data_IF_224732356424
#
_entry.id   IF_224732356424
#
_cell.length_a   1.000
_cell.length_b   1.000
_cell.length_c   1.000
_cell.angle_alpha   90.00
_cell.angle_beta   90.00
_cell.angle_gamma   90.00
#
_symmetry.space_group_name_H-M   'P 1'
#
loop_
_entity.id
_entity.type
_entity.pdbx_description
1 polymer ?
#
# COMPACT_ATOMS: atom_id res chain seq x y z
N UNK A 1 -42.39 12.27 23.06
CA UNK A 1 -42.52 10.88 22.59
C UNK A 1 -42.95 10.38 20.97
N UNK A 2 -41.82 10.34 20.05
CA UNK A 2 -42.21 9.98 18.96
C UNK A 2 -41.18 8.46 19.02
N UNK A 3 -41.76 7.70 18.81
CA UNK A 3 -40.91 6.59 18.08
C UNK A 3 -41.14 6.69 16.68
N UNK A 4 -39.62 6.48 16.36
CA UNK A 4 -39.52 5.88 14.87
C UNK A 4 -38.77 4.54 15.05
N UNK A 5 -39.92 3.34 14.14
CA UNK A 5 -39.51 2.37 13.86
C UNK A 5 -38.65 2.06 12.32
N UNK A 6 -37.55 1.36 12.63
CA UNK A 6 -36.81 1.45 11.56
C UNK A 6 -36.90 -0.42 11.21
N UNK A 7 -38.09 -0.08 9.79
CA UNK A 7 -38.19 -1.34 9.26
C UNK A 7 -36.94 -1.93 8.41
N UNK A 8 -36.21 -3.35 8.68
CA UNK A 8 -35.24 -3.80 7.98
C UNK A 8 -35.66 -4.71 6.99
N UNK A 9 -35.28 -4.20 5.58
CA UNK A 9 -36.02 -5.17 4.62
C UNK A 9 -34.95 -6.13 4.47
N UNK A 10 -35.30 -7.46 4.31
CA UNK A 10 -34.17 -8.36 3.76
C UNK A 10 -35.24 -8.83 2.78
N UNK A 11 -33.46 -8.56 2.17
CA UNK A 11 -33.74 -8.66 0.13
C UNK A 11 -33.33 -9.95 -0.15
N UNK A 12 -33.97 -11.38 -0.03
CA UNK A 12 -33.18 -13.09 -0.70
C UNK A 12 -33.07 -13.21 -1.69
N UNK A 13 -32.04 -13.38 -2.61
CA UNK A 13 -31.72 -13.70 -4.24
C UNK A 13 -31.53 -15.16 -3.75
N UNK A 14 -32.37 -15.83 -4.93
CA UNK A 14 -32.18 -17.20 -4.75
C UNK A 14 -31.59 -17.68 -6.26
N UNK A 15 -30.56 -18.36 -5.84
CA UNK A 15 -30.23 -18.93 -6.80
C UNK A 15 -30.47 -19.70 -8.18
N UNK A 16 -30.59 -19.39 -9.64
CA UNK A 16 -30.72 -20.70 -10.34
C UNK A 16 -29.91 -21.29 -10.98
N UNK A 17 -29.32 -22.77 -10.94
CA UNK A 17 -28.80 -23.89 -11.75
C UNK A 17 -29.53 -23.90 -12.33
N UNK A 18 -28.50 -24.02 -13.70
CA UNK A 18 -29.01 -24.67 -15.08
C UNK A 18 -27.67 -25.10 -15.85
N UNK A 19 -27.14 -26.25 -15.85
CA UNK A 19 -26.60 -27.25 -16.51
C UNK A 19 -26.96 -28.37 -18.02
N UNK A 20 -26.08 -27.47 -19.11
CA UNK A 20 -26.37 -28.69 -20.36
C UNK A 20 -24.94 -29.00 -21.21
N UNK A 21 -24.94 -30.12 -20.78
CA UNK A 21 -23.71 -30.90 -21.58
C UNK A 21 -24.00 -30.72 -23.19
N UNK A 22 -22.40 -30.96 -23.98
CA UNK A 22 -22.32 -32.17 -24.71
C UNK A 22 -21.27 -31.52 -26.12
N UNK A 23 -20.63 -32.86 -25.57
CA UNK A 23 -20.39 -33.24 -26.73
C UNK A 23 -19.06 -32.90 -28.54
N UNK A 24 -17.95 -33.55 -28.38
CA UNK A 24 -17.30 -33.39 -29.68
C UNK A 24 -17.72 -34.27 -30.50
N UNK A 25 -17.37 -34.41 -32.09
CA UNK A 25 -15.93 -35.20 -32.04
C UNK A 25 -15.04 -34.13 -33.34
N UNK A 26 -13.47 -35.45 -33.00
CA UNK A 26 -12.80 -35.49 -34.19
C UNK A 26 -13.25 -36.24 -35.53
N UNK A 27 -12.93 -35.66 -36.84
CA UNK A 27 -11.64 -36.47 -36.96
C UNK A 27 -10.87 -36.01 -38.26
N UNK A 28 -9.19 -36.09 -38.20
CA UNK A 28 -8.21 -37.04 -39.47
C UNK A 28 -7.94 -36.55 -40.35
N UNK A 29 -6.78 -37.33 -40.90
CA UNK A 29 -5.94 -37.13 -42.14
C UNK A 29 -5.26 -36.38 -43.04
N UNK A 30 -4.42 -36.11 -43.68
CA UNK A 30 -2.96 -37.54 -44.05
C UNK A 30 -2.22 -36.66 -44.90
N UNK A 31 -0.72 -36.41 -45.17
CA UNK A 31 0.21 -36.25 -45.96
C UNK A 31 0.68 -35.34 -47.09
N UNK A 32 1.26 -35.07 -47.55
CA UNK A 32 2.28 -36.12 -48.04
C UNK A 32 3.42 -34.46 -48.50
N UNK A 33 4.91 -34.95 -47.88
CA UNK A 33 6.16 -34.53 -48.59
C UNK A 33 6.27 -33.86 -49.89
N UNK A 34 7.62 -32.99 -49.77
CA UNK A 34 8.21 -33.14 -50.87
C UNK A 34 9.74 -32.24 -50.37
N UNK A 35 10.78 -32.74 -50.13
CA UNK A 35 12.08 -32.20 -50.17
C UNK A 35 12.58 -32.77 -51.43
N UNK A 36 13.60 -31.95 -51.96
CA UNK A 36 14.90 -30.93 -51.89
C UNK A 36 15.18 -29.53 -52.41
N UNK A 37 16.20 -28.50 -52.21
CA UNK A 37 17.13 -28.84 -52.88
C UNK A 37 18.69 -27.91 -51.81
N UNK A 38 19.61 -28.12 -52.07
CA UNK A 38 20.84 -27.36 -51.15
C UNK A 38 21.17 -26.44 -52.26
N UNK A 39 21.41 -25.58 -51.44
CA UNK A 39 22.56 -24.32 -51.97
C UNK A 39 23.62 -23.75 -51.03
N UNK A 40 24.52 -23.94 -51.07
CA UNK A 40 25.65 -23.22 -50.14
C UNK A 40 26.06 -21.60 -50.58
N UNK A 41 25.97 -20.92 -49.10
CA UNK A 41 26.86 -19.93 -48.66
C UNK A 41 26.39 -18.67 -47.78
N UNK A 42 27.42 -18.18 -47.33
CA UNK A 42 28.24 -18.29 -46.61
C UNK A 42 28.49 -17.63 -45.09
N UNK A 43 29.31 -17.97 -44.21
CA UNK A 43 29.89 -17.66 -42.89
C UNK A 43 30.19 -16.57 -42.64
N UNK A 44 29.59 -15.02 -42.89
CA UNK A 44 29.44 -14.00 -42.16
C UNK A 44 28.36 -13.28 -41.80
N UNK A 45 27.06 -13.87 -41.32
CA UNK A 45 26.23 -13.46 -41.14
C UNK A 45 26.30 -14.22 -39.32
N UNK A 46 26.76 -15.74 -39.26
CA UNK A 46 27.21 -16.23 -38.01
C UNK A 46 27.55 -14.99 -36.91
N UNK A 47 28.34 -13.90 -37.23
CA UNK A 47 29.27 -13.09 -36.51
C UNK A 47 28.48 -12.39 -35.78
N UNK A 48 27.59 -11.49 -36.60
CA UNK A 48 26.89 -10.46 -36.46
C UNK A 48 25.88 -10.84 -35.53
N UNK A 49 24.89 -12.41 -35.48
CA UNK A 49 24.27 -12.61 -34.95
C UNK A 49 24.44 -12.68 -33.31
N UNK A 50 25.49 -13.56 -33.33
CA UNK A 50 26.61 -14.00 -32.06
C UNK A 50 26.50 -12.34 -31.32
N UNK A 51 26.93 -11.41 -32.22
CA UNK A 51 27.19 -9.98 -31.30
C UNK A 51 25.64 -9.32 -31.07
N UNK A 52 24.69 -9.41 -31.85
CA UNK A 52 23.56 -8.95 -31.24
C UNK A 52 22.26 -9.59 -29.94
N UNK A 53 22.85 -10.61 -30.01
CA UNK A 53 22.86 -12.00 -28.97
C UNK A 53 23.20 -11.13 -27.80
N UNK A 54 24.51 -11.40 -27.73
CA UNK A 54 25.05 -10.79 -26.46
C UNK A 54 25.31 -9.35 -25.71
N UNK A 55 24.75 -8.31 -26.76
CA UNK A 55 24.07 -7.11 -27.11
C UNK A 55 22.86 -7.47 -26.54
N UNK A 56 21.88 -7.73 -26.62
CA UNK A 56 20.77 -7.98 -26.15
C UNK A 56 20.64 -9.04 -24.85
N UNK A 57 21.27 -9.71 -24.35
CA UNK A 57 21.51 -10.19 -23.33
C UNK A 57 21.82 -9.50 -22.18
N UNK A 58 23.05 -8.82 -22.20
CA UNK A 58 23.33 -7.82 -21.68
C UNK A 58 22.48 -6.50 -21.43
N UNK A 59 22.05 -6.05 -22.28
CA UNK A 59 21.02 -5.26 -21.97
C UNK A 59 19.63 -5.75 -21.14
N UNK A 60 18.82 -6.94 -21.40
CA UNK A 60 18.03 -7.41 -20.95
C UNK A 60 18.34 -7.73 -19.32
N UNK A 61 19.38 -8.23 -19.12
CA UNK A 61 20.48 -8.75 -17.77
C UNK A 61 20.14 -7.26 -17.13
N UNK A 62 20.80 -6.02 -17.49
CA UNK A 62 20.81 -4.69 -16.75
C UNK A 62 19.23 -4.64 -16.18
N UNK A 63 18.75 -4.50 -17.41
CA UNK A 63 17.14 -3.81 -16.89
C UNK A 63 16.41 -5.36 -16.17
N UNK A 64 16.76 -6.01 -16.26
CA UNK A 64 16.23 -7.30 -15.03
C UNK A 64 17.21 -6.97 -13.94
N UNK A 65 18.38 -6.56 -13.71
CA UNK A 65 18.69 -6.23 -12.41
C UNK A 65 18.14 -4.69 -11.76
N UNK A 66 18.00 -3.67 -12.35
CA UNK A 66 17.34 -2.40 -11.98
C UNK A 66 15.93 -3.10 -11.72
N UNK A 67 15.44 -4.19 -11.82
CA UNK A 67 13.97 -3.94 -11.91
C UNK A 67 13.60 -4.29 -10.54
N UNK A 68 14.45 -5.36 -10.26
CA UNK A 68 14.15 -6.26 -8.98
C UNK A 68 14.45 -5.47 -7.69
N UNK A 69 15.23 -4.10 -8.25
CA UNK A 69 15.60 -3.68 -6.74
C UNK A 69 14.55 -2.70 -6.40
N UNK A 70 14.11 -2.20 -5.16
CA UNK A 70 13.07 -1.45 -4.84
C UNK A 70 12.75 0.28 -5.70
N UNK A 71 14.22 0.81 -5.62
CA UNK A 71 13.59 1.53 -6.30
C UNK A 71 13.85 1.89 -7.85
N UNK A 72 13.98 0.53 -8.14
CA UNK A 72 13.50 -0.24 -9.47
C UNK A 72 11.91 -0.58 -10.37
N UNK A 73 11.53 -1.09 -8.76
CA UNK A 73 10.12 -1.31 -8.92
C UNK A 73 9.30 -0.05 -8.45
N UNK A 74 9.47 0.68 -7.39
CA UNK A 74 9.01 2.21 -7.13
C UNK A 74 8.65 3.25 -9.11
N UNK A 75 9.81 3.37 -9.59
CA UNK A 75 10.23 3.67 -10.56
C UNK A 75 9.10 3.05 -12.13
N UNK A 76 8.93 1.80 -11.93
CA UNK A 76 8.24 1.53 -12.89
C UNK A 76 6.82 1.65 -12.47
N UNK A 77 6.54 1.16 -11.12
CA UNK A 77 5.08 1.74 -10.58
C UNK A 77 4.43 2.99 -11.12
N UNK A 78 5.86 4.10 -10.62
CA UNK A 78 5.68 5.52 -11.08
C UNK A 78 4.86 5.68 -12.79
N UNK A 79 5.82 4.92 -13.48
CA UNK A 79 6.08 4.95 -15.15
C UNK A 79 4.26 3.94 -15.25
N UNK A 80 4.06 3.25 -14.93
CA UNK A 80 2.99 2.40 -14.89
C UNK A 80 1.55 3.30 -14.44
N UNK A 81 1.42 3.93 -13.63
CA UNK A 81 0.27 4.67 -12.90
C UNK A 81 0.16 5.77 -13.88
N UNK A 82 -0.94 5.65 -14.57
CA UNK A 82 -1.41 6.73 -15.27
C UNK A 82 -2.55 6.87 -14.56
N UNK A 83 -2.27 8.36 -14.01
CA UNK A 83 -3.31 9.09 -12.97
C UNK A 83 -3.98 10.62 -13.85
N UNK A 84 -4.86 11.35 -13.87
CA UNK A 84 -5.25 12.42 -13.96
C UNK A 84 -4.80 13.59 -12.87
N UNK A 85 -4.14 13.10 -11.47
CA UNK A 85 -3.43 14.14 -11.18
C UNK A 85 -2.16 13.54 -10.30
N UNK A 86 -1.44 14.46 -9.92
CA UNK A 86 0.46 13.72 -9.48
C UNK A 86 -0.45 13.01 -7.97
N UNK A 87 0.51 12.13 -7.62
CA UNK A 87 0.36 10.86 -7.01
C UNK A 87 2.32 11.37 -6.17
N UNK A 88 2.09 10.99 -4.82
CA UNK A 88 3.20 10.57 -4.01
C UNK A 88 3.93 9.58 -3.98
N UNK A 89 4.95 8.83 -4.56
CA UNK A 89 5.13 7.14 -3.96
C UNK A 89 6.39 7.28 -2.73
N UNK A 90 6.44 6.09 -1.99
CA UNK A 90 7.67 6.28 -0.78
C UNK A 90 9.07 5.98 -1.20
N UNK A 91 9.69 6.79 -1.53
CA UNK A 91 11.15 6.65 -1.92
C UNK A 91 11.71 5.19 -1.79
N UNK A 92 11.62 4.39 -0.61
CA UNK A 92 11.83 3.24 0.22
C UNK A 92 11.19 2.95 0.98
N UNK A 93 10.49 1.29 1.20
CA UNK A 93 9.77 1.15 2.11
C UNK A 93 10.75 -0.09 2.89
N UNK A 94 10.01 0.30 4.31
CA UNK A 94 11.31 -1.84 5.76
C UNK A 94 10.65 -2.53 4.90
N UNK A 95 11.21 -3.23 3.98
CA UNK A 95 11.45 -4.79 3.95
C UNK A 95 12.44 -5.33 4.61
N UNK A 96 12.03 -7.09 5.08
CA UNK A 96 13.08 -7.97 5.05
C UNK A 96 14.25 -8.16 4.33
N UNK A 97 15.55 -7.95 4.73
CA UNK A 97 16.65 -7.80 3.71
C UNK A 97 16.59 -9.47 3.15
N UNK A 98 16.73 -9.38 1.63
CA UNK A 98 17.08 -10.36 0.91
C UNK A 98 15.38 -10.78 0.08
N UNK A 99 14.78 -10.29 1.16
CA UNK A 99 12.92 -10.30 0.00
C UNK A 99 13.22 -9.03 -0.82
N UNK A 100 11.97 -8.80 -1.58
CA UNK A 100 11.79 -8.19 -2.74
C UNK A 100 10.75 -7.21 -2.90
N UNK A 101 10.08 -6.01 -2.83
CA UNK A 101 9.51 -5.17 -3.19
C UNK A 101 8.24 -5.50 -4.27
N UNK A 102 7.32 -5.94 -4.21
CA UNK A 102 6.37 -5.85 -5.50
C UNK A 102 5.37 -5.12 -4.81
N UNK A 103 4.11 -4.97 -5.52
CA UNK A 103 2.93 -3.90 -5.86
C UNK A 103 1.92 -4.74 -6.82
N UNK A 104 0.78 -4.50 -6.42
CA UNK A 104 -0.64 -4.72 -7.12
C UNK A 104 -1.03 -3.05 -7.22
N UNK A 105 -1.32 -2.50 -8.33
CA UNK A 105 -2.23 -1.03 -8.37
C UNK A 105 -3.60 -1.20 -9.27
N UNK A 106 -4.82 -0.51 -8.56
CA UNK A 106 -5.89 -0.36 -9.12
C UNK A 106 -6.04 1.62 -9.32
N UNK A 107 -6.56 1.78 -10.51
CA UNK A 107 -6.77 3.33 -10.71
C UNK A 107 -7.90 3.56 -11.30
N UNK A 108 -8.77 4.60 -10.66
CA UNK A 108 -9.90 4.57 -11.11
C UNK A 108 -9.95 6.05 -11.15
N UNK A 109 -11.13 7.05 -11.59
CA UNK A 109 -10.77 7.95 -12.22
C UNK A 109 -10.78 9.76 -11.01
N UNK A 110 -10.70 9.25 -9.58
CA UNK A 110 -10.32 9.90 -8.69
C UNK A 110 -9.57 9.15 -7.70
N UNK A 111 -9.14 8.29 -7.90
CA UNK A 111 -8.70 7.19 -7.20
C UNK A 111 -7.40 7.02 -7.00
N UNK A 112 -6.45 6.35 -6.79
CA UNK A 112 -5.27 5.49 -6.69
C UNK A 112 -5.55 4.41 -5.66
N UNK A 113 -4.98 3.18 -5.78
CA UNK A 113 -5.12 2.10 -4.91
C UNK A 113 -3.70 1.45 -5.00
N UNK A 114 -2.36 1.32 -3.98
CA UNK A 114 -1.41 0.26 -4.40
C UNK A 114 -1.50 -0.33 -2.91
N UNK A 115 -1.09 -1.58 -3.29
CA UNK A 115 -1.36 -2.83 -2.31
C UNK A 115 0.18 -3.44 -2.73
N UNK A 116 1.52 -3.17 -1.27
CA UNK A 116 2.81 -3.43 -1.34
C UNK A 116 2.77 -4.67 -1.12
N UNK A 117 3.87 -5.64 -1.43
CA UNK A 117 4.05 -6.59 -0.59
C UNK A 117 5.69 -7.00 -0.86
N UNK A 118 5.51 -7.41 0.52
CA UNK A 118 7.07 -8.21 0.52
C UNK A 118 7.01 -9.74 -0.21
N UNK A 119 7.83 -10.45 -0.81
CA UNK A 119 7.81 -11.21 -1.73
C UNK A 119 9.31 -12.15 -1.14
N UNK A 120 9.30 -13.61 -0.74
CA UNK A 120 10.86 -14.19 -1.50
C UNK A 120 11.54 -14.24 -2.41
N UNK A 121 10.35 -14.23 -3.55
CA UNK A 121 10.94 -14.18 -4.72
C UNK A 121 10.71 -12.84 -5.91
N UNK A 122 11.15 -12.69 -6.36
CA UNK A 122 11.26 -11.34 -7.22
C UNK A 122 9.84 -11.74 -8.05
N UNK A 123 8.69 -10.86 -7.87
CA UNK A 123 7.31 -10.69 -8.68
C UNK A 123 7.51 -9.75 -9.35
N UNK A 124 6.77 -9.46 -11.19
CA UNK A 124 6.61 -8.33 -11.39
C UNK A 124 5.32 -7.14 -11.04
N UNK A 125 5.34 -6.34 -11.13
CA UNK A 125 3.93 -5.11 -10.67
C UNK A 125 2.77 -6.11 -11.34
N UNK A 126 1.98 -6.12 -10.36
CA UNK A 126 0.22 -6.61 -10.79
C UNK A 126 0.40 -8.29 -11.16
N UNK A 127 1.48 -8.95 -11.09
CA UNK A 127 1.50 -10.49 -10.72
C UNK A 127 0.38 -11.48 -10.60
N UNK A 128 -0.08 -12.06 -11.04
CA UNK A 128 -0.94 -12.80 -10.60
C UNK A 128 -0.48 -13.71 -9.55
N UNK A 129 0.24 -14.07 -8.92
CA UNK A 129 0.53 -14.69 -8.27
C UNK A 129 0.66 -13.88 -6.74
N UNK A 130 0.39 -12.93 -6.72
CA UNK A 130 -0.40 -11.83 -5.81
C UNK A 130 -1.38 -12.56 -5.05
N UNK A 131 -2.06 -12.62 -6.04
CA UNK A 131 -3.31 -12.68 -5.64
C UNK A 131 -2.91 -13.58 -4.45
N UNK A 132 -2.61 -14.70 -4.35
CA UNK A 132 -2.50 -16.06 -3.53
C UNK A 132 -1.09 -15.19 -1.71
N UNK A 133 -1.37 -15.40 -0.69
CA UNK A 133 -1.17 -15.04 0.27
C UNK A 133 0.03 -15.88 0.42
N UNK A 134 0.64 -17.11 0.12
CA UNK A 134 1.35 -17.59 0.23
C UNK A 134 2.87 -17.53 -0.53
N UNK A 135 2.82 -16.38 -1.67
CA UNK A 135 3.84 -16.04 -2.65
C UNK A 135 4.24 -14.71 -1.97
N UNK A 136 3.25 -13.79 -1.50
CA UNK A 136 3.89 -12.33 -0.83
C UNK A 136 3.06 -11.95 0.44
N UNK A 137 3.31 -11.11 0.90
CA UNK A 137 3.01 -10.31 2.51
C UNK A 137 2.55 -9.12 2.27
N UNK A 138 1.22 -8.82 2.32
CA UNK A 138 1.16 -7.26 2.60
C UNK A 138 1.97 -7.15 3.80
N UNK A 139 2.45 -5.40 3.82
CA UNK A 139 3.26 -4.69 4.38
C UNK A 139 2.63 -3.67 4.43
N UNK A 140 1.89 -3.09 3.37
CA UNK A 140 0.86 -1.78 3.64
C UNK A 140 -0.23 -1.89 2.36
N UNK A 141 -1.12 -0.40 2.21
CA UNK A 141 -1.66 -0.27 1.18
C UNK A 141 -1.83 1.53 1.10
N UNK A 142 -1.61 1.67 0.16
CA UNK A 142 -2.29 2.79 -0.08
C UNK A 142 -2.94 3.37 -1.06
N UNK A 143 -4.12 4.11 -0.91
CA UNK A 143 -5.09 5.01 -1.22
C UNK A 143 -4.66 6.53 -1.18
N UNK A 144 -5.00 7.11 -2.84
CA UNK A 144 -4.82 8.81 -2.68
C UNK A 144 -6.29 8.84 -3.05
N UNK A 145 -6.79 9.53 -2.66
CA UNK A 145 -7.97 9.89 -3.11
C UNK A 145 -8.59 11.38 -3.64
N UNK A 146 -8.42 11.63 -4.77
CA UNK A 146 -9.38 12.93 -4.96
C UNK A 146 -10.15 13.79 -4.55
N UNK A 147 -10.24 14.82 -4.39
CA UNK A 147 -11.36 15.63 -3.87
C UNK A 147 -12.07 16.89 -4.64
N UNK A 148 -13.16 17.81 -4.82
CA UNK A 148 -13.18 18.79 -5.50
C UNK A 148 -12.41 20.07 -5.19
N UNK A 149 -12.17 19.98 -4.26
CA UNK A 149 -10.83 21.19 -3.76
C UNK A 149 -10.70 20.67 -2.51
N UNK A 150 -9.48 21.44 -1.88
CA UNK A 150 -8.70 21.54 -0.39
C UNK A 150 -9.48 21.50 0.97
N UNK A 151 -10.19 22.21 0.94
CA UNK A 151 -11.33 22.18 2.07
C UNK A 151 -12.16 20.44 2.73
N UNK A 152 -12.64 20.18 1.17
CA UNK A 152 -13.68 19.32 1.31
C UNK A 152 -12.64 17.66 2.03
N UNK A 153 -11.28 17.72 1.09
CA UNK A 153 -10.21 16.72 1.05
C UNK A 153 -9.95 17.21 2.66
N UNK A 154 -9.69 18.24 3.42
CA UNK A 154 -9.16 18.17 4.75
C UNK A 154 -10.20 17.82 5.71
N UNK A 155 -11.57 18.26 5.45
CA UNK A 155 -12.60 17.46 6.06
C UNK A 155 -12.82 15.87 6.34
N UNK A 156 -11.69 15.46 5.24
CA UNK A 156 -11.76 13.75 5.76
C UNK A 156 -10.35 13.58 6.59
N UNK A 157 -9.87 14.37 7.26
CA UNK A 157 -9.46 14.35 8.40
C UNK A 157 -9.57 14.20 9.29
N UNK A 158 -9.36 13.00 10.23
CA UNK A 158 -10.07 12.89 11.42
C UNK A 158 -8.75 13.72 12.82
N UNK A 159 -8.73 15.30 12.00
CA UNK A 159 -8.02 15.79 12.82
C UNK A 159 -8.79 16.02 14.59
N UNK A 160 -7.62 15.84 15.40
CA UNK A 160 -8.64 16.38 17.12
C UNK A 160 -7.00 17.12 17.69
N UNK A 161 -7.73 18.02 18.24
CA UNK A 161 -6.69 19.12 18.93
C UNK A 161 -6.77 18.50 20.33
N UNK A 162 -5.92 17.95 20.67
CA UNK A 162 -5.81 16.53 21.66
C UNK A 162 -5.58 17.85 23.25
N UNK A 163 -5.07 18.84 23.09
CA UNK A 163 -4.93 19.65 24.46
C UNK A 163 -6.51 20.69 25.17
N UNK A 164 -7.30 20.60 23.89
CA UNK A 164 -8.43 21.15 23.76
C UNK A 164 -9.40 20.29 24.03
N UNK A 165 -9.27 18.72 24.00
CA UNK A 165 -10.62 17.86 24.20
C UNK A 165 -10.23 17.22 25.74
N UNK A 166 -9.41 18.05 26.60
CA UNK A 166 -9.42 17.25 27.78
C UNK A 166 -8.43 16.28 28.30
N UNK A 167 -8.73 15.75 28.92
CA UNK A 167 -8.42 14.16 29.27
C UNK A 167 -7.22 13.90 30.33
N UNK A 168 -6.88 13.06 30.87
CA UNK A 168 -5.33 12.55 31.92
C UNK A 168 -3.79 13.23 31.33
N UNK A 169 -3.23 14.06 31.77
CA UNK A 169 -2.24 14.17 31.09
C UNK A 169 -1.31 12.91 31.45
N UNK A 170 -0.23 12.82 30.14
CA UNK A 170 0.60 11.96 30.57
C UNK A 170 2.02 12.45 29.53
N UNK A 171 2.83 12.92 30.41
CA UNK A 171 4.49 12.91 29.92
C UNK A 171 4.66 11.51 28.95
N UNK A 172 5.14 12.41 27.30
CA UNK A 172 5.51 11.01 26.36
C UNK A 172 7.38 11.80 26.10
N UNK A 173 7.97 11.98 26.87
CA UNK A 173 9.05 12.63 26.84
C UNK A 173 9.23 13.85 25.52
N UNK A 174 10.42 14.16 25.53
CA UNK A 174 10.80 15.73 24.69
C UNK A 174 9.63 16.99 24.59
N UNK A 175 9.26 16.85 26.42
CA UNK A 175 8.67 18.06 26.17
C UNK A 175 6.87 17.79 25.93
N UNK A 176 6.77 16.55 25.06
CA UNK A 176 5.46 16.52 24.38
C UNK A 176 4.71 15.64 25.71
N UNK A 177 3.26 16.30 25.81
CA UNK A 177 2.34 16.17 26.82
C UNK A 177 1.21 15.37 26.25
N UNK A 178 1.12 13.94 26.51
CA UNK A 178 -0.40 13.20 26.11
C UNK A 178 -1.54 13.38 26.43
N UNK A 179 -2.62 13.17 26.21
CA UNK A 179 -4.11 13.35 26.87
C UNK A 179 -5.02 12.06 26.94
N UNK A 180 -5.01 11.56 27.60
CA UNK A 180 -5.45 9.73 28.20
C UNK A 180 -6.96 10.17 28.09
N UNK A 181 -7.63 9.61 27.15
CA UNK A 181 -9.31 9.26 27.21
C UNK A 181 -10.12 8.17 26.97
N UNK A 182 -10.87 7.79 27.69
CA UNK A 182 -11.62 6.23 27.75
C UNK A 182 -12.79 6.15 27.61
N UNK A 183 -13.09 5.53 26.71
CA UNK A 183 -14.64 5.15 26.69
C UNK A 183 -14.80 3.81 25.87
N UNK A 184 -15.86 2.91 26.26
CA UNK A 184 -16.29 1.75 26.02
C UNK A 184 -15.24 0.60 26.17
N UNK A 185 -14.70 0.49 26.88
CA UNK A 185 -13.22 -0.37 26.96
C UNK A 185 -12.13 0.10 26.07
N UNK A 186 -11.89 1.24 25.39
CA UNK A 186 -10.73 2.03 24.88
C UNK A 186 -10.05 3.22 25.45
N UNK A 187 -9.09 3.17 25.35
CA UNK A 187 -8.57 4.18 25.99
C UNK A 187 -7.44 4.71 24.92
N UNK A 188 -7.22 5.88 24.61
CA UNK A 188 -6.28 6.59 23.58
C UNK A 188 -5.46 7.04 24.46
N UNK A 189 -4.39 7.83 24.04
CA UNK A 189 -3.53 8.41 24.18
C UNK A 189 -3.17 9.28 23.33
N UNK A 190 -3.44 10.53 22.88
CA UNK A 190 -3.22 11.29 22.04
C UNK A 190 -2.69 12.31 22.13
N UNK A 191 -1.67 12.95 21.26
CA UNK A 191 -1.13 14.19 21.42
C UNK A 191 -1.07 15.03 20.01
N UNK A 192 -0.43 16.01 19.95
CA UNK A 192 -0.24 16.99 18.56
C UNK A 192 1.06 17.26 18.46
N UNK A 193 1.68 17.16 17.22
CA UNK A 193 3.52 17.92 16.49
C UNK A 193 2.64 18.48 15.23
N UNK A 194 2.78 19.88 15.32
CA UNK A 194 3.00 20.44 14.18
C UNK A 194 1.17 20.51 13.53
N UNK A 195 1.05 19.67 12.56
CA UNK A 195 0.07 19.49 11.84
C UNK A 195 -0.68 18.40 11.76
N UNK A 196 -0.10 17.17 13.14
CA UNK A 196 -0.15 16.01 12.89
C UNK A 196 -1.37 16.06 14.05
N UNK A 197 -2.38 14.98 14.26
CA UNK A 197 -3.00 14.14 15.21
C UNK A 197 -2.25 12.76 15.32
N UNK A 198 -1.74 12.46 16.48
CA UNK A 198 -1.09 11.42 16.84
C UNK A 198 -2.66 10.56 17.96
N UNK A 199 -2.61 9.30 17.62
CA UNK A 199 -2.77 8.95 19.19
C UNK A 199 -2.49 7.11 18.91
N UNK A 200 -2.23 6.63 20.23
CA UNK A 200 -1.97 5.04 20.40
C UNK A 200 -3.64 4.87 21.06
N UNK A 201 -4.34 3.57 20.35
CA UNK A 201 -4.97 2.88 21.14
C UNK A 201 -4.49 1.76 21.78
N UNK A 202 -5.31 1.11 23.05
CA UNK A 202 -5.11 0.26 23.94
C UNK A 202 -6.35 0.18 24.26
N UNK A 203 -6.80 -0.91 25.31
CA UNK A 203 -8.20 -1.23 26.09
C UNK A 203 -7.71 -0.31 27.51
N UNK A 204 -8.58 -0.43 28.07
CA UNK A 204 -8.68 0.40 29.78
C UNK A 204 -8.24 -1.06 30.90
N UNK A 205 -8.23 -1.67 30.60
CA UNK A 205 -7.12 -3.04 31.36
C UNK A 205 -5.60 -3.02 31.23
N UNK A 206 -5.00 -2.56 29.89
CA UNK A 206 -3.98 -2.26 29.63
C UNK A 206 -3.50 -0.85 29.41
N UNK A 207 -3.55 0.41 30.11
CA UNK A 207 -3.24 1.48 30.00
C UNK A 207 -1.67 2.08 29.66
N UNK A 208 -0.79 1.00 30.65
CA UNK A 208 0.79 1.07 30.31
C UNK A 208 0.77 0.93 28.40
N UNK A 209 0.40 0.12 27.78
CA UNK A 209 0.80 -0.37 26.63
C UNK A 209 0.75 0.75 25.93
N UNK A 210 -0.58 1.66 25.50
CA UNK A 210 -0.81 2.61 24.76
C UNK A 210 0.13 3.67 25.22
N UNK A 211 0.56 3.94 26.82
CA UNK A 211 1.47 5.16 26.49
C UNK A 211 2.96 4.39 26.09
N UNK A 212 3.34 3.64 26.73
CA UNK A 212 4.73 2.76 25.87
C UNK A 212 4.75 2.69 24.47
N UNK A 213 3.57 2.44 23.78
CA UNK A 213 3.67 2.55 22.35
C UNK A 213 3.89 4.08 22.01
N UNK A 214 3.03 5.44 22.98
CA UNK A 214 3.05 6.49 22.13
C UNK A 214 4.62 7.01 22.95
N UNK A 215 5.18 6.66 23.70
CA UNK A 215 6.92 6.99 23.91
C UNK A 215 7.34 6.51 22.82
N UNK A 216 7.64 5.32 22.40
CA UNK A 216 8.33 4.27 21.43
C UNK A 216 7.83 6.05 19.70
N UNK A 217 6.50 6.32 19.55
CA UNK A 217 5.94 6.79 18.69
C UNK A 217 6.93 8.61 18.39
N UNK A 218 6.95 8.85 19.76
CA UNK A 218 7.44 10.31 19.99
C UNK A 218 9.16 10.03 19.87
N UNK A 219 9.35 9.51 20.61
CA UNK A 219 11.38 8.81 20.19
C UNK A 219 11.44 8.69 18.58
N UNK A 220 10.62 8.03 17.93
CA UNK A 220 10.64 7.74 16.24
C UNK A 220 10.39 8.94 16.00
N UNK A 221 9.82 9.81 15.67
CA UNK A 221 9.55 11.67 15.17
C UNK A 221 10.93 11.90 15.57
N UNK A 222 11.28 11.92 17.01
CA UNK A 222 12.38 12.64 16.81
C UNK A 222 13.40 12.98 15.81
N UNK A 223 13.63 12.19 15.61
CA UNK A 223 14.93 11.56 14.18
C UNK A 223 14.49 11.43 12.84
N UNK A 224 12.98 11.51 12.78
CA UNK A 224 12.02 10.89 11.64
C UNK A 224 11.22 11.95 11.10
N UNK A 225 11.05 12.39 9.52
CA UNK A 225 9.96 13.43 9.61
C UNK A 225 8.65 12.90 8.95
N UNK A 226 7.20 12.56 9.07
CA UNK A 226 6.00 12.33 8.55
C UNK A 226 6.00 13.34 7.34
N UNK A 227 5.48 13.21 6.09
CA UNK A 227 4.96 13.83 5.10
C UNK A 227 4.45 15.17 5.85
N UNK A 228 4.46 16.43 5.42
CA UNK A 228 4.46 17.49 5.75
C UNK A 228 2.46 17.80 5.36
N UNK A 229 1.78 17.61 6.07
CA UNK A 229 0.29 17.69 5.69
C UNK A 229 0.06 19.63 4.93
N UNK A 230 -0.54 19.73 4.02
CA UNK A 230 -1.19 21.26 3.91
C UNK A 230 -2.39 21.88 4.93
N UNK A 231 -2.72 20.92 5.17
CA UNK A 231 -3.02 21.42 6.46
C UNK A 231 -3.52 20.46 7.39
N UNK A 232 -3.88 19.44 7.83
CA UNK A 232 -4.26 18.25 8.70
C UNK A 232 -3.51 16.90 8.40
N UNK A 233 -2.96 16.37 9.11
CA UNK A 233 -3.16 14.32 9.37
C UNK A 233 -2.88 13.72 9.96
N UNK A 234 -3.41 12.58 10.32
CA UNK A 234 -3.91 11.94 11.68
C UNK A 234 -3.46 10.45 11.63
N UNK A 235 -2.71 10.08 12.68
CA UNK A 235 -2.30 9.30 12.58
C UNK A 235 -2.41 7.87 13.72
N UNK A 236 -2.69 6.62 13.56
CA UNK A 236 -4.08 5.87 14.56
C UNK A 236 -3.06 5.21 14.86
N UNK A 237 -2.31 4.43 15.72
CA UNK A 237 -1.63 3.26 16.32
C UNK A 237 -2.24 2.15 17.11
N UNK A 238 -2.17 1.24 16.87
CA UNK A 238 -3.28 0.10 17.38
C UNK A 238 -1.98 -0.68 18.28
N UNK A 239 -1.87 -0.89 19.71
CA UNK A 239 -0.83 -2.02 20.28
C UNK A 239 -0.99 -3.21 20.18
N UNK A 240 -2.74 -3.75 19.63
CA UNK A 240 -2.95 -4.83 19.26
C UNK A 240 -2.81 -5.32 17.27
N UNK A 241 -2.52 -4.73 16.98
CA UNK A 241 -1.81 -4.43 15.84
C UNK A 241 -2.95 -4.86 14.33
N UNK A 242 -3.86 -3.75 15.29
CA UNK A 242 -5.16 -3.70 14.02
C UNK A 242 -5.45 -2.66 14.11
N UNK A 243 -5.83 -2.10 12.76
CA UNK A 243 -6.26 -0.59 12.51
C UNK A 243 -5.50 0.79 12.74
N UNK A 244 -4.33 0.42 12.37
CA UNK A 244 -3.24 1.17 12.46
C UNK A 244 -3.01 1.92 10.90
N UNK A 245 -3.56 2.94 11.39
CA UNK A 245 -4.00 4.45 9.94
C UNK A 245 -3.26 5.32 10.11
N UNK A 246 -2.50 5.49 8.77
CA UNK A 246 -2.12 7.15 8.86
C UNK A 246 -2.78 7.99 7.48
N UNK A 247 -3.13 9.14 7.87
CA UNK A 247 -4.35 9.93 6.90
C UNK A 247 -3.38 11.48 7.01
N UNK A 248 -3.24 11.60 5.02
CA UNK A 248 -2.57 13.19 5.15
C UNK A 248 -3.54 14.35 4.34
N UNK A 249 -3.60 15.06 3.94
CA UNK A 249 -3.93 16.07 2.84
C UNK A 249 -2.93 16.79 2.34
N UNK A 250 -2.79 16.36 1.11
CA UNK A 250 -2.20 16.94 0.09
C UNK A 250 -2.66 17.74 -0.30
N UNK A 251 -3.14 19.30 -0.71
CA UNK A 251 -3.97 19.72 -1.33
C UNK A 251 -5.55 19.58 -1.42
N UNK A 252 -5.61 18.71 -2.46
CA UNK A 252 -6.80 18.20 -2.79
C UNK A 252 -7.43 17.14 -2.66
N UNK A 253 -5.77 16.01 -2.41
CA UNK A 253 -5.61 14.79 -2.26
C UNK A 253 -5.77 14.29 -0.79
N UNK A 254 -5.78 12.95 -0.63
CA UNK A 254 -6.23 12.64 0.66
C UNK A 254 -5.38 11.43 0.44
N UNK A 255 -3.91 11.22 1.40
CA UNK A 255 -3.25 9.54 1.57
C UNK A 255 -4.14 8.88 2.37
N UNK A 256 -3.66 8.10 2.57
CA UNK A 256 -4.34 6.73 3.37
C UNK A 256 -3.43 5.99 3.32
N UNK A 257 -2.25 5.59 4.40
CA UNK A 257 -1.84 4.34 4.53
C UNK A 257 -2.75 3.48 5.47
N UNK A 258 -2.54 2.03 5.03
CA UNK A 258 -3.59 1.24 6.22
C UNK A 258 -3.26 -0.43 6.10
N UNK A 259 -3.38 -1.43 6.10
CA UNK A 259 -3.10 -2.94 6.39
C UNK A 259 -1.43 -3.08 7.33
N UNK A 260 -1.01 -2.25 7.67
CA UNK A 260 0.09 -2.39 8.62
C UNK A 260 0.07 -2.74 9.69
N UNK A 261 0.63 -4.37 10.04
CA UNK A 261 0.42 -4.71 11.34
C UNK A 261 0.92 -4.18 12.67
N UNK A 262 1.99 -3.84 12.35
CA UNK A 262 3.15 -3.33 13.12
C UNK A 262 3.13 -1.72 13.27
N UNK A 263 2.81 -1.01 14.57
CA UNK A 263 2.42 -0.03 14.68
C UNK A 263 3.33 1.39 14.40
N UNK A 264 4.82 1.20 14.81
CA UNK A 264 5.42 1.75 14.61
C UNK A 264 6.50 1.48 12.89
N UNK A 265 6.13 0.41 12.50
CA UNK A 265 6.32 0.15 11.32
C UNK A 265 5.50 1.31 10.11
N UNK A 266 3.77 1.46 10.98
CA UNK A 266 3.50 2.42 10.13
C UNK A 266 3.93 4.06 10.15
N UNK A 267 4.39 4.23 10.93
CA UNK A 267 5.55 5.36 10.69
C UNK A 267 6.20 5.60 10.14
N UNK A 268 7.54 4.34 10.11
CA UNK A 268 8.34 4.01 9.39
C UNK A 268 7.98 3.83 8.07
N UNK A 269 6.88 3.75 7.64
CA UNK A 269 6.47 3.73 5.99
C UNK A 269 6.20 5.04 5.68
N UNK A 270 5.67 5.39 6.59
CA UNK A 270 4.83 6.64 6.22
C UNK A 270 5.59 7.96 6.02
N UNK A 271 7.13 7.83 7.06
CA UNK A 271 8.14 8.69 6.43
C UNK A 271 8.58 8.37 5.44
N UNK A 272 8.58 7.35 4.45
CA UNK A 272 9.20 7.01 3.61
C UNK A 272 8.66 8.25 2.40
N UNK A 273 7.53 8.68 2.53
CA UNK A 273 6.71 9.89 1.70
C UNK A 273 7.03 11.06 2.40
N UNK A 274 7.77 11.19 3.50
CA UNK A 274 8.97 12.72 2.81
C UNK A 274 9.79 12.93 1.92
N UNK A 275 8.87 14.46 1.25
CA UNK A 275 10.31 14.46 0.05
C UNK A 275 10.96 16.07 0.42
#
# INVERSE_FOLDING_TARGET
MKKILFIVMFLSFSIISACSDQEEPVPNKSQEEQQPNVSNKPQEEERQSHKNQQELSKINKGNIVASNTQAGVLKNMKDQLKTNFPIILPKELPITKGTFLTATTKVEANQVEVLFFESKEYLPLNDRKLKNSQNAIIIARLVVKQYPNAKVANEQISFVNYSQNGGQKVDLGYDIIGYQDAGAGSLWTGWNEGRWALATHTRTDNPNAGVKLAKQAVQFLETHMLPIPKQNGCARLDVYKSGNIIVWQDEKLVYTLDLIKEPLKALEIAAAFYH
#
